data_IF_152563580986
#
_entry.id   IF_152563580986
#
_cell.length_a   1.000
_cell.length_b   1.000
_cell.length_c   1.000
_cell.angle_alpha   90.00
_cell.angle_beta   90.00
_cell.angle_gamma   90.00
#
_symmetry.space_group_name_H-M   'P 1'
#
loop_
_entity.id
_entity.type
_entity.pdbx_description
1 polymer ?
#
# COMPACT_ATOMS: atom_id res chain seq x y z
N UNK A 1 8.98 -26.79 -16.96
CA UNK A 1 7.95 -27.73 -17.82
C UNK A 1 6.83 -26.65 -18.80
N UNK A 2 6.09 -27.00 -19.60
CA UNK A 2 5.25 -25.62 -19.71
C UNK A 2 3.85 -25.79 -19.84
N UNK A 3 3.53 -24.50 -19.00
CA UNK A 3 2.60 -24.22 -18.60
C UNK A 3 1.64 -23.28 -20.11
N UNK A 4 0.42 -23.37 -20.36
CA UNK A 4 -0.15 -23.03 -21.20
C UNK A 4 -1.86 -22.66 -20.86
N UNK A 5 -1.91 -21.41 -20.73
CA UNK A 5 -3.12 -20.80 -21.16
C UNK A 5 -4.07 -20.68 -22.47
N UNK A 6 -5.30 -20.95 -22.50
CA UNK A 6 -6.12 -21.37 -24.06
C UNK A 6 -6.73 -20.49 -24.04
N UNK A 7 -7.48 -19.76 -24.83
CA UNK A 7 -8.77 -19.65 -25.20
C UNK A 7 -9.12 -18.64 -24.54
N UNK A 8 -8.58 -17.76 -23.42
CA UNK A 8 -9.13 -16.62 -23.15
C UNK A 8 -8.81 -15.18 -23.40
N UNK A 9 -9.33 -14.25 -23.06
CA UNK A 9 -9.00 -12.85 -23.24
C UNK A 9 -7.89 -12.36 -22.63
N UNK A 10 -7.33 -11.54 -23.48
CA UNK A 10 -5.96 -11.15 -22.89
C UNK A 10 -5.87 -9.71 -22.53
N UNK A 11 -6.31 -8.95 -20.88
CA UNK A 11 -5.07 -7.81 -20.84
C UNK A 11 -4.13 -7.80 -20.73
N UNK A 12 -3.08 -6.97 -21.83
CA UNK A 12 -1.76 -7.16 -21.34
C UNK A 12 -0.85 -6.62 -20.63
N UNK A 13 -1.74 -5.41 -20.05
CA UNK A 13 -1.09 -4.77 -19.10
C UNK A 13 -0.58 -3.71 -19.16
N UNK A 14 -0.11 -3.26 -20.64
CA UNK A 14 0.82 -2.08 -21.07
C UNK A 14 -0.40 -0.99 -21.23
N UNK A 15 -1.72 -0.84 -20.79
CA UNK A 15 -2.88 0.70 -20.60
C UNK A 15 -3.85 0.62 -21.54
N UNK A 16 -3.31 0.01 -22.70
CA UNK A 16 -4.23 0.26 -23.74
C UNK A 16 -4.58 -1.27 -24.93
N UNK A 17 -3.61 -2.58 -24.59
CA UNK A 17 -3.92 -3.66 -25.36
C UNK A 17 -4.81 -4.84 -24.79
N UNK A 18 -6.19 -4.76 -26.17
CA UNK A 18 -6.82 -6.14 -25.35
C UNK A 18 -6.72 -6.80 -26.29
N UNK A 19 -6.51 -8.29 -26.62
CA UNK A 19 -6.29 -9.92 -27.29
C UNK A 19 -7.78 -11.15 -26.60
N UNK A 20 -8.59 -10.69 -27.52
CA UNK A 20 -10.22 -10.54 -27.31
C UNK A 20 -10.13 -12.22 -27.00
N UNK A 21 -8.98 -13.13 -28.31
CA UNK A 21 -8.67 -14.36 -27.78
C UNK A 21 -7.58 -14.27 -28.08
N UNK A 22 -7.18 -15.88 -26.83
CA UNK A 22 -5.39 -15.40 -27.23
C UNK A 22 -5.39 -17.11 -26.16
N UNK A 23 -3.74 -16.98 -26.70
CA UNK A 23 -3.26 -17.73 -25.53
C UNK A 23 -1.96 -17.92 -25.21
N UNK A 24 -1.24 -17.97 -23.86
CA UNK A 24 0.27 -17.62 -23.21
C UNK A 24 0.92 -18.99 -23.11
N UNK A 25 1.65 -19.38 -23.24
CA UNK A 25 2.29 -20.27 -23.75
C UNK A 25 3.91 -20.36 -22.55
N UNK A 26 3.63 -20.69 -21.12
CA UNK A 26 4.87 -20.31 -20.18
C UNK A 26 6.01 -21.57 -20.19
N UNK A 27 6.75 -21.02 -19.70
CA UNK A 27 8.09 -22.21 -19.41
C UNK A 27 9.52 -21.70 -19.38
N UNK A 28 9.68 -22.31 -17.96
CA UNK A 28 10.79 -21.93 -17.76
C UNK A 28 10.78 -20.74 -16.65
N UNK A 29 9.64 -19.95 -15.96
CA UNK A 29 9.19 -19.07 -15.42
C UNK A 29 9.26 -18.07 -16.17
N UNK A 30 9.25 -17.65 -17.70
CA UNK A 30 9.02 -17.05 -18.29
C UNK A 30 7.81 -17.26 -19.52
N UNK A 31 7.15 -16.08 -19.73
CA UNK A 31 6.08 -16.34 -21.26
C UNK A 31 6.78 -16.14 -22.39
N UNK A 32 7.11 -17.59 -22.90
CA UNK A 32 7.84 -17.58 -24.48
C UNK A 32 6.70 -17.24 -25.49
N UNK A 33 5.40 -16.98 -25.22
CA UNK A 33 4.73 -16.71 -26.26
C UNK A 33 3.58 -16.29 -26.12
N UNK A 34 2.84 -15.28 -26.96
CA UNK A 34 1.23 -14.72 -26.62
C UNK A 34 0.79 -15.03 -28.43
N UNK A 35 -0.28 -16.18 -28.13
CA UNK A 35 -0.62 -16.31 -29.49
C UNK A 35 -2.17 -15.50 -29.88
N UNK A 36 -2.45 -15.06 -30.34
CA UNK A 36 -3.43 -14.24 -31.17
C UNK A 36 -4.79 -15.08 -31.93
N UNK A 37 -5.82 -14.98 -31.00
CA UNK A 37 -6.55 -15.75 -32.38
C UNK A 37 -6.73 -17.02 -31.11
N UNK A 38 -8.50 -17.82 -31.73
CA UNK A 38 -8.39 -19.28 -31.45
C UNK A 38 -7.08 -20.22 -32.31
N UNK A 39 -6.31 -21.23 -31.36
CA UNK A 39 -5.81 -22.46 -32.14
C UNK A 39 -6.55 -23.53 -31.37
N UNK A 40 -6.03 -24.60 -32.32
CA UNK A 40 -6.58 -25.91 -31.74
C UNK A 40 -5.53 -26.25 -30.61
N UNK A 41 -5.28 -26.66 -29.61
CA UNK A 41 -4.07 -27.25 -28.56
C UNK A 41 -4.53 -28.75 -28.60
N UNK A 42 -3.76 -29.31 -29.00
CA UNK A 42 -3.61 -30.76 -28.95
C UNK A 42 -3.18 -31.18 -27.90
N UNK A 43 -3.78 -31.81 -26.57
CA UNK A 43 -3.29 -32.37 -25.16
C UNK A 43 -1.70 -32.68 -25.57
N UNK A 44 -1.32 -31.95 -24.63
CA UNK A 44 -0.02 -31.84 -24.78
C UNK A 44 0.92 -33.18 -24.44
N UNK A 45 1.99 -32.82 -24.68
CA UNK A 45 3.43 -33.81 -24.40
C UNK A 45 3.17 -34.06 -22.96
N UNK A 46 3.45 -35.55 -22.65
CA UNK A 46 3.90 -35.93 -20.68
C UNK A 46 4.25 -34.59 -20.58
N UNK A 47 3.49 -33.91 -19.20
CA UNK A 47 3.69 -33.37 -18.71
C UNK A 47 3.32 -32.08 -18.69
N UNK A 48 3.26 -31.62 -20.13
CA UNK A 48 2.53 -30.47 -20.25
C UNK A 48 0.99 -29.78 -19.94
N UNK A 49 0.75 -28.95 -19.16
CA UNK A 49 -0.22 -28.39 -17.96
C UNK A 49 -0.90 -27.12 -19.06
N UNK A 50 -2.34 -27.86 -19.21
CA UNK A 50 -3.03 -26.53 -20.12
C UNK A 50 -4.03 -26.20 -18.92
N UNK A 51 -4.59 -24.94 -19.06
CA UNK A 51 -5.96 -24.32 -18.35
C UNK A 51 -6.59 -23.97 -19.56
N UNK A 52 -7.66 -24.37 -19.50
CA UNK A 52 -8.67 -23.72 -20.41
C UNK A 52 -9.51 -22.56 -19.90
N UNK A 53 -9.48 -20.94 -20.22
CA UNK A 53 -9.85 -20.29 -20.14
C UNK A 53 -10.58 -19.50 -20.84
N UNK A 54 -11.52 -20.37 -21.77
CA UNK A 54 -13.18 -20.39 -22.04
C UNK A 54 -13.62 -19.41 -21.62
N UNK A 55 -14.43 -18.05 -21.69
CA UNK A 55 -15.16 -17.30 -21.03
C UNK A 55 -14.31 -16.53 -19.72
N UNK A 56 -12.95 -16.58 -20.02
CA UNK A 56 -12.12 -16.29 -18.83
C UNK A 56 -10.91 -14.97 -19.34
N UNK A 57 -11.02 -14.29 -18.52
CA UNK A 57 -9.96 -13.65 -18.88
C UNK A 57 -8.20 -13.41 -17.94
N UNK A 58 -7.52 -12.95 -18.88
CA UNK A 58 -6.05 -13.35 -18.57
C UNK A 58 -5.22 -11.89 -17.88
N UNK A 59 -4.45 -12.04 -17.04
CA UNK A 59 -4.21 -10.58 -16.55
C UNK A 59 -2.71 -10.55 -15.79
N UNK A 60 -2.04 -10.13 -15.92
CA UNK A 60 -0.91 -9.89 -15.82
C UNK A 60 -0.59 -10.01 -14.06
N UNK A 61 0.11 -10.37 -13.46
CA UNK A 61 -0.18 -10.88 -11.95
C UNK A 61 -0.33 -9.44 -11.36
N UNK A 62 -0.85 -9.32 -10.15
CA UNK A 62 -0.79 -8.03 -9.33
C UNK A 62 0.28 -7.69 -8.85
N UNK A 63 1.17 -6.61 -8.70
CA UNK A 63 2.12 -5.67 -8.26
C UNK A 63 1.50 -4.87 -7.06
N UNK A 64 1.80 -5.16 -5.88
CA UNK A 64 1.49 -4.27 -5.00
C UNK A 64 2.33 -3.64 -4.34
N UNK A 65 2.43 -1.98 -4.68
CA UNK A 65 3.80 -1.61 -3.98
C UNK A 65 3.52 -0.79 -2.70
N UNK A 66 2.42 -1.14 -1.77
CA UNK A 66 2.42 -0.52 -0.57
C UNK A 66 1.34 -1.67 0.54
N UNK A 67 2.29 -2.80 0.95
CA UNK A 67 1.37 -3.48 1.55
C UNK A 67 2.25 -3.65 3.32
N UNK A 68 1.37 -3.82 4.59
CA UNK A 68 2.45 -3.80 5.55
C UNK A 68 1.68 -4.93 6.33
N UNK A 69 2.80 -5.90 7.18
CA UNK A 69 2.53 -6.81 8.13
C UNK A 69 2.61 -8.22 7.26
N UNK A 70 3.76 -7.75 6.21
CA UNK A 70 4.04 -9.08 5.34
C UNK A 70 5.57 -10.16 5.30
N UNK A 71 5.92 -9.37 6.73
CA UNK A 71 7.45 -9.51 6.76
C UNK A 71 7.20 -10.11 8.66
N UNK A 72 8.23 -10.72 8.90
CA UNK A 72 8.14 -11.10 10.58
C UNK A 72 8.99 -9.81 11.52
N UNK A 73 9.64 -8.78 10.39
CA UNK A 73 10.22 -7.38 11.35
C UNK A 73 9.56 -6.36 12.40
N UNK A 74 9.61 -5.47 12.26
CA UNK A 74 8.84 -4.41 13.53
C UNK A 74 8.36 -3.92 11.99
N UNK A 75 6.64 -3.88 12.54
CA UNK A 75 5.75 -3.14 12.01
C UNK A 75 5.36 -1.63 12.04
N UNK A 76 4.94 -1.35 10.93
CA UNK A 76 4.92 0.25 10.72
C UNK A 76 5.59 0.68 11.00
N UNK A 77 5.88 2.44 10.63
CA UNK A 77 7.17 3.34 10.65
C UNK A 77 7.38 3.77 12.16
N UNK A 78 6.48 3.38 12.58
CA UNK A 78 6.06 3.16 14.33
C UNK A 78 7.44 2.04 14.95
N UNK A 79 7.62 1.03 14.66
CA UNK A 79 8.54 -0.28 14.42
C UNK A 79 7.86 -0.11 15.91
N UNK A 80 5.98 -1.01 15.75
CA UNK A 80 5.81 -1.79 16.46
C UNK A 80 6.45 -2.93 16.73
N UNK A 81 6.16 -4.04 17.74
CA UNK A 81 5.94 -5.17 17.62
C UNK A 81 5.75 -6.03 16.86
N UNK A 82 6.66 -7.25 16.35
CA UNK A 82 6.21 -7.71 14.67
C UNK A 82 4.96 -8.47 15.55
N UNK A 83 4.10 -8.67 14.15
CA UNK A 83 2.93 -9.75 14.21
C UNK A 83 3.65 -11.18 14.52
N UNK A 84 3.43 -11.66 15.12
CA UNK A 84 3.10 -13.69 15.16
C UNK A 84 3.09 -14.27 13.89
N UNK A 85 3.76 -14.96 13.77
CA UNK A 85 3.73 -15.76 12.28
C UNK A 85 3.36 -16.19 11.48
N UNK A 86 2.36 -16.65 12.15
CA UNK A 86 0.76 -17.62 11.66
C UNK A 86 0.39 -16.27 11.27
N UNK A 87 0.16 -15.03 11.64
CA UNK A 87 -1.05 -13.62 11.15
C UNK A 87 -0.12 -12.94 9.88
N UNK A 88 1.51 -12.95 9.77
CA UNK A 88 1.93 -12.54 8.50
C UNK A 88 1.68 -13.43 7.39
N UNK A 89 1.64 -14.92 7.65
CA UNK A 89 1.45 -15.92 6.71
C UNK A 89 -0.06 -15.60 5.92
N UNK A 90 -1.08 -15.70 7.32
CA UNK A 90 -2.40 -15.46 6.44
C UNK A 90 -2.44 -13.94 6.08
N UNK A 91 -1.71 -12.71 6.09
CA UNK A 91 -1.60 -11.49 5.50
C UNK A 91 -1.08 -12.11 3.88
N UNK A 92 0.12 -12.86 3.84
CA UNK A 92 0.84 -12.79 2.67
C UNK A 92 -0.45 -13.79 1.84
N UNK A 93 -0.76 -14.88 2.48
CA UNK A 93 -1.72 -15.53 1.81
C UNK A 93 -2.90 -15.03 1.24
N UNK A 94 -3.57 -14.49 1.49
CA UNK A 94 -4.37 -13.64 1.52
C UNK A 94 -4.15 -12.45 0.11
N UNK A 95 -3.18 -11.93 0.32
CA UNK A 95 -2.45 -11.14 -1.09
C UNK A 95 -2.25 -12.15 -2.55
N UNK A 96 -1.76 -13.20 -2.26
CA UNK A 96 -1.80 -14.08 -3.11
C UNK A 96 -3.59 -14.88 -4.04
N UNK A 97 -4.30 -14.68 -2.83
CA UNK A 97 -5.50 -15.02 -3.63
C UNK A 97 -5.76 -14.29 -3.75
N UNK A 98 -5.82 -12.90 -3.43
CA UNK A 98 -6.34 -12.03 -4.28
C UNK A 98 -5.62 -11.45 -5.47
N UNK A 99 -4.90 -12.18 -6.16
CA UNK A 99 -4.26 -12.34 -7.10
C UNK A 99 -2.62 -11.73 -7.42
N UNK A 100 -1.95 -10.83 -6.03
CA UNK A 100 -0.93 -10.04 -5.76
C UNK A 100 0.21 -11.29 -5.79
N UNK A 101 1.19 -11.28 -6.88
CA UNK A 101 2.29 -12.32 -7.29
C UNK A 101 3.81 -11.37 -6.92
N UNK A 102 3.45 -10.01 -6.77
CA UNK A 102 4.81 -9.46 -5.60
C UNK A 102 4.31 -8.31 -4.78
N UNK A 103 4.84 -8.47 -3.30
CA UNK A 103 4.34 -8.01 -2.49
C UNK A 103 5.66 -6.49 -2.20
N UNK A 104 5.40 -4.94 -2.15
CA UNK A 104 6.42 -4.42 -0.92
C UNK A 104 5.95 -4.10 -0.09
N UNK A 105 6.47 -4.97 1.13
CA UNK A 105 6.64 -4.63 2.57
C UNK A 105 7.26 -3.20 2.93
N UNK A 106 6.20 -2.10 3.01
CA UNK A 106 6.60 -0.67 3.81
C UNK A 106 6.57 -0.74 5.07
N UNK A 107 6.87 -1.73 6.07
CA UNK A 107 7.09 -1.26 7.12
C UNK A 107 8.41 -0.74 7.30
N UNK A 108 9.13 -0.46 6.64
CA UNK A 108 10.72 -0.38 6.73
C UNK A 108 11.62 -0.60 7.30
N UNK A 109 11.21 -1.15 8.83
CA UNK A 109 12.40 -1.72 9.46
C UNK A 109 12.79 -3.11 9.42
N UNK A 110 12.19 -4.00 8.56
CA UNK A 110 12.30 -5.00 8.35
C UNK A 110 14.22 -5.22 8.20
N UNK A 111 14.62 -6.20 8.40
CA UNK A 111 15.85 -6.95 8.44
C UNK A 111 16.08 -8.21 6.86
N UNK A 112 16.98 -8.33 6.16
CA UNK A 112 17.08 -9.04 5.06
C UNK A 112 16.44 -10.51 5.43
N UNK A 113 17.24 -11.09 6.70
CA UNK A 113 16.90 -12.09 6.92
C UNK A 113 15.68 -12.52 7.64
N UNK A 114 14.65 -11.69 7.75
CA UNK A 114 13.30 -11.62 8.42
C UNK A 114 12.43 -11.55 6.78
N UNK A 115 12.47 -10.82 6.07
CA UNK A 115 11.86 -10.98 4.51
C UNK A 115 12.19 -12.31 4.09
N UNK A 116 13.65 -12.47 4.25
CA UNK A 116 13.68 -14.50 3.61
C UNK A 116 12.87 -15.35 4.41
N UNK A 117 12.98 -15.16 5.53
CA UNK A 117 12.54 -15.87 6.31
C UNK A 117 10.41 -16.37 6.00
N UNK A 118 10.07 -15.38 5.24
CA UNK A 118 8.85 -15.61 4.62
C UNK A 118 8.72 -16.04 3.04
N UNK A 119 9.88 -15.55 1.92
CA UNK A 119 10.03 -16.01 1.27
C UNK A 119 10.50 -17.51 1.14
N UNK A 120 10.92 -18.30 1.81
CA UNK A 120 11.31 -19.25 2.46
C UNK A 120 10.19 -20.43 2.16
N UNK A 121 8.91 -19.48 3.20
CA UNK A 121 8.02 -20.12 3.37
C UNK A 121 6.18 -19.84 2.27
N UNK A 122 6.51 -19.28 1.44
CA UNK A 122 5.55 -18.62 0.57
C UNK A 122 5.54 -18.17 -0.75
N UNK A 123 5.55 -19.05 -1.59
CA UNK A 123 5.90 -18.53 -3.10
C UNK A 123 5.12 -17.21 -3.92
N UNK A 124 5.65 -16.32 -3.28
CA UNK A 124 5.07 -14.93 -3.96
C UNK A 124 6.57 -13.80 -3.95
N UNK A 125 6.26 -13.18 -4.93
CA UNK A 125 7.96 -12.11 -4.79
C UNK A 125 7.81 -10.98 -3.51
N UNK A 126 8.10 -11.42 -2.80
CA UNK A 126 8.03 -10.26 -1.47
C UNK A 126 9.12 -9.45 -1.60
N UNK A 127 9.04 -8.33 -1.75
CA UNK A 127 10.56 -6.62 -1.45
C UNK A 127 9.95 -6.16 -0.43
N UNK A 128 11.12 -5.86 0.35
CA UNK A 128 10.92 -4.73 1.37
C UNK A 128 11.90 -3.49 0.87
N UNK A 129 10.96 -2.01 1.38
CA UNK A 129 11.22 -0.79 1.55
C UNK A 129 12.62 -1.08 2.95
N UNK A 130 13.12 0.21 2.98
CA UNK A 130 13.98 0.49 4.15
C UNK A 130 13.82 1.82 4.39
N UNK A 131 13.58 2.51 5.94
CA UNK A 131 13.42 3.68 6.55
C UNK A 131 14.67 3.98 7.57
N UNK A 132 15.80 2.98 7.83
CA UNK A 132 16.65 2.84 8.63
C UNK A 132 17.73 4.24 8.61
N UNK A 133 17.22 5.14 8.64
CA UNK A 133 17.17 6.46 8.96
C UNK A 133 17.68 7.13 10.02
N UNK A 134 18.64 7.83 10.73
CA UNK A 134 18.72 8.45 11.88
C UNK A 134 17.31 9.16 12.74
N UNK A 135 16.86 9.95 11.86
CA UNK A 135 15.57 10.62 12.43
C UNK A 135 14.31 9.61 12.03
N UNK A 136 14.57 8.50 11.20
CA UNK A 136 12.99 7.98 11.08
C UNK A 136 12.69 6.78 12.64
N UNK A 137 14.47 6.77 12.80
CA UNK A 137 14.82 5.29 14.11
C UNK A 137 13.91 6.46 15.01
N UNK A 138 14.45 7.68 15.05
CA UNK A 138 14.05 8.91 16.46
C UNK A 138 12.77 8.80 16.57
N UNK A 139 11.87 9.39 15.45
CA UNK A 139 10.26 8.99 15.42
C UNK A 139 9.64 7.88 15.69
N UNK A 140 10.21 6.80 15.11
CA UNK A 140 9.79 5.29 15.68
C UNK A 140 9.69 5.43 17.11
N UNK A 141 10.95 5.67 17.99
CA UNK A 141 10.94 5.61 19.16
C UNK A 141 10.03 6.47 19.77
N UNK A 142 9.70 7.48 19.38
CA UNK A 142 9.13 8.85 19.75
C UNK A 142 7.78 8.21 20.16
N UNK A 143 7.37 7.25 19.75
CA UNK A 143 5.97 6.46 19.30
C UNK A 143 5.88 5.16 20.37
N UNK A 144 6.61 3.82 19.60
CA UNK A 144 7.01 3.11 19.95
C UNK A 144 7.92 2.50 19.97
N UNK A 145 8.78 2.18 19.10
CA UNK A 145 9.64 1.66 18.91
C UNK A 145 10.30 0.32 19.64
N UNK A 146 9.02 -0.71 20.31
CA UNK A 146 9.05 -1.73 20.89
C UNK A 146 9.83 -2.44 19.78
N UNK A 147 9.45 -3.21 18.75
CA UNK A 147 9.90 -3.75 17.50
C UNK A 147 11.19 -3.97 17.32
N UNK A 148 12.06 -2.62 17.63
CA UNK A 148 13.71 -2.57 17.49
C UNK A 148 14.60 -2.91 18.01
N UNK A 149 14.92 -4.30 17.79
CA UNK A 149 16.00 -5.18 17.95
C UNK A 149 17.45 -4.02 18.45
N UNK A 150 18.86 -4.50 18.82
CA UNK A 150 19.83 -3.33 18.90
C UNK A 150 20.48 -4.04 17.34
N UNK A 151 19.76 -4.85 16.66
CA UNK A 151 20.61 -5.20 14.98
C UNK A 151 19.61 -4.26 14.34
N UNK A 152 18.56 -3.97 14.43
CA UNK A 152 17.51 -2.73 13.55
C UNK A 152 18.29 -1.35 13.75
N UNK A 153 18.82 -1.34 15.09
CA UNK A 153 18.99 0.11 15.66
C UNK A 153 20.50 0.49 14.76
N UNK A 154 21.09 -0.80 14.65
CA UNK A 154 22.40 -0.58 13.74
C UNK A 154 22.43 -0.77 12.64
N UNK A 155 22.02 -1.01 12.02
CA UNK A 155 21.77 -1.16 10.41
C UNK A 155 21.18 0.16 9.93
N UNK A 156 21.55 0.51 8.87
CA UNK A 156 21.94 2.02 7.98
C UNK A 156 21.04 1.75 6.75
N UNK A 157 20.34 3.26 6.05
CA UNK A 157 19.61 3.07 5.01
C UNK A 157 20.55 2.00 3.95
N UNK A 158 21.64 2.83 3.68
CA UNK A 158 22.80 2.38 2.71
C UNK A 158 23.12 0.76 2.65
N UNK A 159 23.73 -0.23 3.78
CA UNK A 159 23.38 -1.16 4.01
C UNK A 159 22.28 -2.32 3.47
N UNK A 160 20.75 -1.48 4.01
CA UNK A 160 19.62 -2.42 3.64
C UNK A 160 19.55 -1.92 2.36
N UNK A 161 19.58 -0.83 1.32
CA UNK A 161 19.56 -0.66 -0.20
C UNK A 161 20.37 -1.60 -0.43
N UNK A 162 22.15 -1.99 -0.24
CA UNK A 162 23.07 -2.89 -0.53
C UNK A 162 22.35 -4.58 -0.03
N UNK A 163 22.05 -4.71 0.64
CA UNK A 163 21.09 -5.91 0.96
C UNK A 163 19.66 -6.21 -0.19
N UNK A 164 19.44 -5.44 -0.78
CA UNK A 164 18.21 -5.48 -1.36
C UNK A 164 17.14 -4.78 -1.43
N UNK A 165 17.23 -3.98 -0.75
CA UNK A 165 15.56 -3.07 -0.14
C UNK A 165 16.06 -2.38 -1.37
N UNK A 166 14.20 -2.46 -2.19
CA UNK A 166 13.78 -1.74 -3.73
C UNK A 166 13.73 -0.26 -3.52
N UNK A 167 13.47 0.14 -2.34
CA UNK A 167 12.78 1.72 -2.05
C UNK A 167 13.14 2.30 -0.57
N UNK A 168 13.29 3.68 -0.61
CA UNK A 168 12.99 4.14 0.95
C UNK A 168 11.61 3.89 1.44
N UNK A 169 10.72 3.38 1.86
CA UNK A 169 9.29 3.25 2.42
C UNK A 169 9.07 2.67 3.69
N UNK A 170 8.25 3.03 4.15
CA UNK A 170 7.19 4.11 4.16
C UNK A 170 7.84 5.20 5.02
N UNK A 171 7.83 6.77 4.66
CA UNK A 171 8.29 7.54 5.28
C UNK A 171 7.14 7.93 6.20
N UNK A 172 6.86 8.23 7.29
CA UNK A 172 5.75 8.50 8.27
C UNK A 172 4.98 7.31 7.83
N UNK A 173 3.93 7.24 9.11
CA UNK A 173 1.89 6.54 9.37
C UNK A 173 1.74 7.49 10.21
N UNK A 174 0.53 6.61 10.49
CA UNK A 174 -0.86 6.62 10.80
C UNK A 174 -0.52 7.33 12.45
N UNK A 175 1.03 6.94 12.91
CA UNK A 175 1.20 6.73 14.85
C UNK A 175 2.20 7.63 14.79
N UNK A 176 3.17 8.40 13.45
CA UNK A 176 4.02 9.60 13.30
C UNK A 176 3.85 10.86 13.01
N UNK A 177 2.73 10.57 12.31
CA UNK A 177 2.14 12.07 11.50
C UNK A 177 0.57 12.06 12.26
N UNK A 178 0.32 11.80 13.40
CA UNK A 178 -1.25 12.30 13.90
C UNK A 178 -2.11 11.56 13.05
N UNK A 179 -2.20 10.18 12.52
CA UNK A 179 -2.76 9.30 12.14
C UNK A 179 -3.80 8.50 12.17
N UNK A 180 -4.46 7.74 11.91
CA UNK A 180 -5.16 6.08 12.72
C UNK A 180 -4.69 5.88 13.97
N UNK A 181 -3.51 5.43 13.83
CA UNK A 181 -2.75 4.68 15.05
C UNK A 181 -3.07 5.82 16.40
N UNK A 182 -2.88 6.96 15.85
CA UNK A 182 -3.25 8.19 17.40
C UNK A 182 -4.26 8.34 17.61
N UNK A 183 -5.28 7.69 16.56
CA UNK A 183 -6.73 7.81 16.96
C UNK A 183 -7.38 6.63 17.67
N UNK A 184 -6.63 5.28 17.19
CA UNK A 184 -7.31 3.99 18.16
C UNK A 184 -6.53 4.13 18.81
N UNK A 185 -5.03 4.36 19.06
CA UNK A 185 -3.94 3.83 20.43
C UNK A 185 -3.97 4.84 21.35
N UNK A 186 -2.71 5.64 20.76
CA UNK A 186 -2.21 6.41 21.66
C UNK A 186 -3.15 7.87 22.33
N UNK A 187 -3.83 8.24 21.51
CA UNK A 187 -4.86 9.37 21.74
C UNK A 187 -5.99 8.62 23.33
N UNK A 188 -6.81 7.79 22.62
CA UNK A 188 -7.28 6.76 23.86
C UNK A 188 -6.81 6.65 25.16
N UNK A 189 -5.55 5.78 24.90
CA UNK A 189 -4.78 5.27 25.83
C UNK A 189 -4.44 6.92 26.77
N UNK A 190 -4.19 7.55 26.32
CA UNK A 190 -3.57 8.64 27.25
C UNK A 190 -5.05 9.31 27.74
N UNK A 191 -5.93 9.38 26.91
CA UNK A 191 -7.19 9.88 27.97
C UNK A 191 -7.71 8.91 28.85
N UNK A 192 -8.01 7.63 28.25
CA UNK A 192 -8.61 6.42 29.39
C UNK A 192 -7.61 5.96 30.73
N UNK A 193 -6.15 7.04 30.70
CA UNK A 193 -5.13 6.72 32.10
C UNK A 193 -5.91 8.06 32.54
N UNK A 194 -6.23 9.06 32.56
CA UNK A 194 -6.59 10.40 32.85
C UNK A 194 -7.91 10.05 33.67
N UNK A 195 -9.17 10.09 32.44
CA UNK A 195 -10.35 10.05 32.75
C UNK A 195 -11.02 8.58 33.04
N UNK A 196 -10.77 7.55 33.20
CA UNK A 196 -11.26 6.42 33.55
C UNK A 196 -12.25 5.54 31.81
N UNK A 197 -11.82 6.97 30.96
CA UNK A 197 -12.66 6.51 29.53
C UNK A 197 -12.29 6.40 28.87
N UNK A 198 -12.29 4.97 27.81
CA UNK A 198 -11.56 4.97 26.18
C UNK A 198 -12.68 5.34 25.29
N UNK A 199 -11.77 6.46 24.45
CA UNK A 199 -12.62 7.14 23.23
C UNK A 199 -12.46 5.89 22.17
N UNK A 200 -13.52 6.01 21.61
CA UNK A 200 -14.18 5.17 20.13
C UNK A 200 -12.87 5.75 19.28
N UNK A 201 -11.95 5.69 17.98
CA UNK A 201 -11.60 6.28 17.07
C UNK A 201 -11.72 7.51 16.20
N UNK A 202 -12.97 7.39 16.35
CA UNK A 202 -13.86 8.46 15.48
C UNK A 202 -13.87 9.73 16.94
N UNK A 203 -13.95 8.99 17.97
CA UNK A 203 -14.65 10.51 19.02
C UNK A 203 -12.90 11.22 19.46
N UNK A 204 -11.79 10.27 19.33
CA UNK A 204 -10.63 10.74 19.38
C UNK A 204 -10.00 11.60 18.27
N UNK A 205 -10.46 11.06 17.15
CA UNK A 205 -9.92 12.15 16.10
C UNK A 205 -10.95 13.45 16.09
N UNK A 206 -12.06 12.95 16.30
CA UNK A 206 -12.78 14.37 16.62
C UNK A 206 -12.15 15.42 17.77
N UNK A 207 -11.76 15.16 19.10
CA UNK A 207 -11.05 15.62 19.80
C UNK A 207 -9.46 16.18 18.99
N UNK A 208 -8.73 15.45 18.63
CA UNK A 208 -7.41 15.60 17.93
C UNK A 208 -7.41 16.86 16.81
N UNK A 209 -8.47 16.79 16.10
CA UNK A 209 -8.73 18.01 15.17
C UNK A 209 -9.07 19.03 15.47
N UNK A 210 -9.89 19.26 16.75
CA UNK A 210 -10.64 19.80 17.76
C UNK A 210 -9.48 21.04 18.18
N UNK A 211 -8.72 19.95 18.28
CA UNK A 211 -7.37 20.85 19.46
C UNK A 211 -6.20 21.38 18.28
N UNK A 212 -5.80 20.37 17.33
CA UNK A 212 -4.83 20.66 16.53
C UNK A 212 -4.87 20.73 14.81
N UNK A 213 -6.52 20.87 14.43
CA UNK A 213 -7.03 21.20 12.85
C UNK A 213 -6.90 19.89 12.30
N UNK A 214 -7.37 19.29 11.27
CA UNK A 214 -6.92 18.27 10.64
C UNK A 214 -5.48 18.68 9.87
N UNK A 215 -4.62 19.64 10.22
CA UNK A 215 -3.49 20.06 9.34
C UNK A 215 -2.10 19.82 10.66
N UNK A 216 -2.55 19.47 11.77
CA UNK A 216 -2.07 19.31 12.70
C UNK A 216 -1.06 20.73 13.41
N UNK A 217 -1.73 21.37 13.09
CA UNK A 217 -1.30 22.90 13.15
C UNK A 217 -1.25 23.00 15.08
N UNK A 218 -0.21 23.73 16.29
CA UNK A 218 -0.45 24.09 17.66
C UNK A 218 -1.03 25.15 17.29
N UNK A 219 -1.15 26.29 16.84
CA UNK A 219 -1.83 27.04 16.55
C UNK A 219 -3.52 27.31 16.81
N UNK A 220 -4.14 26.18 16.46
CA UNK A 220 -5.71 25.96 15.51
C UNK A 220 -6.31 26.01 17.05
N UNK A 221 -5.94 25.73 18.33
CA UNK A 221 -6.35 25.52 19.47
C UNK A 221 -7.61 26.22 19.66
N UNK A 222 -8.55 26.22 20.24
CA UNK A 222 -9.74 26.81 20.50
C UNK A 222 -10.36 26.36 21.68
N UNK A 223 -10.47 27.05 22.70
CA UNK A 223 -11.11 26.49 23.75
C UNK A 223 -12.56 25.83 24.32
N UNK A 224 -13.57 26.89 23.19
CA UNK A 224 -14.91 26.78 23.60
C UNK A 224 -15.44 25.26 22.80
N UNK A 225 -14.52 25.26 21.03
CA UNK A 225 -15.00 24.16 20.26
C UNK A 225 -14.28 23.08 21.32
N UNK A 226 -13.64 22.91 21.65
CA UNK A 226 -12.89 21.96 22.18
C UNK A 226 -13.37 21.60 23.19
N UNK A 227 -14.29 22.30 24.23
CA UNK A 227 -14.99 22.16 25.33
C UNK A 227 -16.52 21.41 24.83
N UNK A 228 -16.78 21.92 23.27
CA UNK A 228 -18.15 21.49 23.01
C UNK A 228 -17.66 20.32 22.49
N UNK A 229 -17.02 19.61 21.63
CA UNK A 229 -16.46 18.59 21.77
C UNK A 229 -16.26 17.29 22.68
N UNK A 230 -15.99 18.05 23.77
CA UNK A 230 -15.38 17.07 25.52
C UNK A 230 -16.93 17.05 25.71
N UNK A 231 -17.75 17.93 25.80
CA UNK A 231 -19.14 17.74 25.97
C UNK A 231 -19.90 16.27 25.03
N UNK A 232 -19.90 16.68 24.11
CA UNK A 232 -20.41 15.37 23.01
C UNK A 232 -19.72 14.16 22.87
N UNK A 233 -18.45 14.11 23.31
CA UNK A 233 -17.77 12.63 23.22
C UNK A 233 -17.26 12.07 25.16
N UNK A 234 -18.50 12.77 25.89
CA UNK A 234 -18.91 12.01 27.00
C UNK A 234 -17.41 12.31 28.09
N UNK A 235 -16.89 13.53 27.68
CA UNK A 235 -15.54 13.68 28.79
C UNK A 235 -16.31 15.13 29.42
N UNK A 236 -17.57 16.00 29.31
CA UNK A 236 -17.82 17.10 29.81
C UNK A 236 -17.73 16.48 31.37
N UNK A 237 -16.55 17.40 31.97
CA UNK A 237 -16.88 17.72 33.45
C UNK A 237 -15.90 16.54 34.15
N UNK A 238 -15.15 15.73 33.13
CA UNK A 238 -14.18 14.49 33.51
C UNK A 238 -12.78 15.19 33.14
N UNK A 239 -12.67 16.45 32.32
CA UNK A 239 -11.21 17.08 31.72
C UNK A 239 -11.35 18.13 31.41
N UNK A 240 -10.10 19.19 31.23
CA UNK A 240 -11.04 20.47 31.35
C UNK A 240 -10.13 20.45 29.60
N UNK A 241 -10.49 21.85 28.75
CA UNK A 241 -10.46 21.51 27.47
C UNK A 241 -8.68 21.63 27.37
N UNK A 242 -7.95 22.45 28.33
CA UNK A 242 -6.38 22.77 28.32
C UNK A 242 -5.67 21.43 28.95
N UNK A 243 -6.68 20.49 29.76
CA UNK A 243 -5.43 19.42 29.93
C UNK A 243 -5.71 18.30 28.67
N UNK A 244 -6.99 18.26 28.33
CA UNK A 244 -6.82 17.61 27.14
C UNK A 244 -6.36 17.71 26.14
N UNK A 245 -5.89 19.29 26.04
CA UNK A 245 -4.97 19.71 25.00
C UNK A 245 -3.81 19.20 24.95
N UNK A 246 -3.09 19.35 26.49
CA UNK A 246 -1.62 18.93 27.10
C UNK A 246 -1.75 17.53 26.54
N UNK A 247 -2.10 16.47 26.66
CA UNK A 247 -2.58 15.22 26.45
C UNK A 247 -2.58 15.47 24.85
N UNK A 248 -3.36 15.53 24.06
CA UNK A 248 -3.43 15.20 22.76
C UNK A 248 -1.91 15.97 22.25
N UNK A 249 -1.49 17.02 22.19
CA UNK A 249 -0.60 17.68 21.90
C UNK A 249 0.87 16.83 22.46
N UNK A 250 0.74 16.13 23.24
CA UNK A 250 1.82 15.75 24.07
C UNK A 250 1.94 14.51 23.40
N UNK A 251 1.09 13.55 22.81
CA UNK A 251 0.85 12.72 21.90
C UNK A 251 1.23 12.74 20.77
N UNK A 252 1.23 13.79 19.99
CA UNK A 252 1.04 13.72 18.85
C UNK A 252 2.12 14.95 18.08
N UNK A 253 2.18 15.60 18.56
CA UNK A 253 3.22 16.77 18.60
C UNK A 253 4.89 16.47 18.18
N UNK A 254 5.66 15.91 18.96
CA UNK A 254 6.85 15.52 19.05
C UNK A 254 7.06 14.35 18.00
N UNK A 255 6.61 13.23 17.58
CA UNK A 255 6.49 11.89 16.72
C UNK A 255 6.11 12.70 15.58
N UNK A 256 5.28 14.01 15.08
CA UNK A 256 4.93 14.66 14.06
C UNK A 256 6.56 15.39 13.77
N UNK A 257 6.83 16.90 14.73
CA UNK A 257 7.95 17.05 14.03
C UNK A 257 9.35 15.99 13.47
N UNK A 258 9.46 14.93 14.50
CA UNK A 258 10.46 14.16 14.59
C UNK A 258 10.01 13.66 12.51
N UNK A 259 8.45 13.53 12.31
CA UNK A 259 8.40 12.42 11.02
C UNK A 259 8.57 13.42 9.61
N UNK A 260 8.62 14.87 10.25
CA UNK A 260 8.57 15.67 8.80
C UNK A 260 9.70 15.56 8.44
N UNK A 261 10.89 15.98 9.54
CA UNK A 261 12.43 15.86 9.27
C UNK A 261 12.46 14.53 9.01
N UNK A 262 12.12 13.54 9.41
CA UNK A 262 12.43 12.19 8.55
C UNK A 262 12.22 12.12 6.92
N UNK A 263 11.26 12.66 7.08
CA UNK A 263 10.54 13.08 5.16
C UNK A 263 11.50 14.06 4.34
N UNK A 264 12.11 15.07 5.33
CA UNK A 264 13.15 15.78 4.04
C UNK A 264 14.26 14.74 4.14
N UNK A 265 14.80 14.21 4.95
CA UNK A 265 15.95 13.13 5.40
C UNK A 265 15.69 11.94 3.91
N UNK A 266 14.73 11.11 4.00
CA UNK A 266 14.34 10.68 3.04
C UNK A 266 14.62 11.22 1.62
N UNK A 267 13.75 12.13 1.49
CA UNK A 267 14.16 13.00 0.10
C UNK A 267 15.31 12.96 -0.20
N UNK A 268 16.01 13.81 0.26
CA UNK A 268 17.63 13.49 0.16
C UNK A 268 17.97 12.60 0.19
N UNK A 269 17.96 11.65 0.79
CA UNK A 269 18.73 10.13 0.80
C UNK A 269 17.80 9.33 -1.07
N UNK A 270 16.98 9.63 -0.83
CA UNK A 270 16.51 9.08 -2.39
C UNK A 270 17.37 9.64 -3.43
N UNK A 271 16.96 10.81 -3.22
CA UNK A 271 18.18 11.51 -4.90
C UNK A 271 19.69 11.49 -4.44
N UNK A 272 20.30 11.24 -3.79
CA UNK A 272 21.54 10.47 -3.27
C UNK A 272 21.55 9.32 -3.84
N UNK A 273 20.96 8.02 -3.26
CA UNK A 273 20.73 6.95 -3.80
C UNK A 273 20.34 6.62 -4.92
N UNK A 274 19.71 7.13 -5.80
CA UNK A 274 18.79 7.19 -7.33
C UNK A 274 17.55 6.04 -7.05
N UNK A 275 17.23 6.49 -5.90
CA UNK A 275 16.29 5.00 -5.55
C UNK A 275 14.80 6.01 -5.05
N UNK A 276 13.93 5.70 -5.04
CA UNK A 276 12.20 6.17 -4.50
C UNK A 276 12.26 6.14 -3.44
N UNK A 277 10.94 6.53 -3.05
CA UNK A 277 10.57 7.22 -1.48
C UNK A 277 9.58 7.24 -1.41
N UNK A 278 8.76 6.63 -0.70
CA UNK A 278 7.06 6.81 -0.95
C UNK A 278 7.03 7.13 0.98
N UNK A 279 5.86 8.03 0.61
CA UNK A 279 5.30 8.96 2.24
C UNK A 279 3.68 8.82 2.04
N UNK A 280 3.85 9.15 3.21
CA UNK A 280 2.48 9.03 3.78
C UNK A 280 1.77 10.32 2.96
N UNK A 281 0.29 10.44 2.52
CA UNK A 281 0.33 11.50 1.95
C UNK A 281 -1.00 11.74 3.09
N UNK A 282 -1.29 12.83 3.40
CA UNK A 282 -2.48 13.61 4.58
C UNK A 282 -2.35 15.05 4.43
N UNK A 283 -3.45 15.48 4.86
CA UNK A 283 -4.17 16.40 4.89
C UNK A 283 -2.71 17.14 5.70
N UNK A 284 -2.05 16.67 6.78
CA UNK A 284 -0.79 16.65 7.66
C UNK A 284 0.59 16.90 7.02
N UNK A 285 0.34 16.12 5.68
CA UNK A 285 1.75 16.39 5.21
C UNK A 285 1.75 17.11 4.00
N UNK A 286 1.14 17.79 3.30
CA UNK A 286 0.89 18.96 2.38
C UNK A 286 1.76 19.69 2.26
N UNK A 287 1.92 20.11 3.21
CA UNK A 287 3.28 21.57 3.25
C UNK A 287 4.41 21.06 3.14
N UNK A 288 4.88 19.90 3.95
CA UNK A 288 6.20 19.00 3.16
C UNK A 288 6.62 18.18 2.16
N UNK A 289 5.52 18.04 1.45
CA UNK A 289 5.23 17.68 -0.02
C UNK A 289 5.78 18.35 -1.03
N UNK A 290 5.58 19.95 -0.74
CA UNK A 290 5.96 21.12 -1.19
C UNK A 290 7.27 21.32 -1.24
N UNK A 291 7.78 21.17 -0.20
CA UNK A 291 9.37 21.30 -0.18
C UNK A 291 10.16 19.99 -0.84
N UNK A 292 9.99 19.12 -0.51
CA UNK A 292 10.20 18.30 -1.64
C UNK A 292 9.75 17.34 -2.97
N UNK A 293 8.83 17.87 -3.26
CA UNK A 293 8.39 17.68 -5.17
C UNK A 293 9.62 17.60 -6.28
N UNK A 294 10.28 18.47 -5.44
CA UNK A 294 11.50 18.66 -7.20
C UNK A 294 12.38 17.68 -6.98
N UNK A 295 12.25 16.44 -6.08
CA UNK A 295 13.02 14.94 -6.56
C UNK A 295 11.99 14.52 -7.38
N UNK A 296 11.04 14.91 -8.02
CA UNK A 296 9.79 14.30 -9.32
C UNK A 296 9.82 13.12 -9.01
N UNK A 297 10.11 12.53 -9.85
CA UNK A 297 9.97 10.49 -10.14
C UNK A 297 10.12 9.97 -9.31
N UNK A 298 11.42 10.29 -8.46
CA UNK A 298 11.80 9.29 -6.81
C UNK A 298 10.62 9.69 -5.70
N UNK A 299 9.88 10.55 -5.94
CA UNK A 299 8.65 11.06 -4.81
C UNK A 299 7.51 10.28 -5.54
N UNK A 300 7.12 9.11 -4.15
CA UNK A 300 6.01 8.48 -4.49
C UNK A 300 4.94 9.18 -3.70
N UNK A 301 3.69 10.09 -3.59
CA UNK A 301 2.86 10.37 -2.65
C UNK A 301 2.05 9.38 -2.25
N UNK A 302 1.54 8.48 -1.23
CA UNK A 302 1.45 7.13 -1.20
C UNK A 302 -0.02 7.35 -0.71
N UNK A 303 -0.74 6.81 -0.95
CA UNK A 303 -2.16 6.57 -0.54
C UNK A 303 -3.19 7.95 -0.35
N UNK A 304 -2.86 8.97 -1.81
CA UNK A 304 -3.49 10.25 -1.91
C UNK A 304 -4.72 10.23 -1.40
N UNK A 305 -5.44 9.17 -1.31
CA UNK A 305 -7.05 9.14 -1.04
C UNK A 305 -6.95 8.98 0.03
N UNK A 306 -6.27 9.46 0.92
CA UNK A 306 -6.51 9.28 2.45
C UNK A 306 -7.70 10.33 2.82
N UNK A 307 -8.49 9.79 3.91
CA UNK A 307 -9.66 10.04 4.68
C UNK A 307 -9.61 11.92 5.15
N UNK A 308 -8.22 11.87 5.69
CA UNK A 308 -8.14 13.49 5.73
C UNK A 308 -8.37 14.99 4.97
N UNK A 309 -8.48 14.04 3.71
CA UNK A 309 -8.26 15.00 2.68
C UNK A 309 -10.61 15.04 1.96
N UNK A 310 -10.68 16.07 1.55
CA UNK A 310 -12.40 16.34 0.41
C UNK A 310 -11.62 15.65 -0.71
N UNK A 311 -12.09 15.39 -1.21
CA UNK A 311 -12.40 14.80 -2.51
C UNK A 311 -11.66 15.90 -3.36
N UNK A 312 -12.49 17.28 -3.78
CA UNK A 312 -11.69 18.21 -4.53
C UNK A 312 -9.99 18.68 -3.98
N UNK A 313 -9.81 18.50 -2.61
CA UNK A 313 -8.85 18.85 -2.07
C UNK A 313 -7.66 17.53 -2.25
N UNK A 314 -8.14 16.25 -2.49
CA UNK A 314 -7.13 15.39 -2.40
C UNK A 314 -6.51 15.71 -3.97
N UNK A 315 -7.90 15.76 -4.69
CA UNK A 315 -7.43 15.94 -6.55
C UNK A 315 -6.28 17.33 -6.76
N UNK A 316 -6.40 18.79 -5.93
CA UNK A 316 -5.85 19.43 -5.76
C UNK A 316 -4.32 19.32 -5.78
N UNK A 317 -4.29 18.42 -4.79
CA UNK A 317 -3.09 18.11 -4.08
C UNK A 317 -2.48 17.55 -4.81
N UNK A 318 -2.84 16.13 -5.75
CA UNK A 318 -2.20 15.17 -6.56
C UNK A 318 -2.10 15.91 -8.03
N UNK A 319 -2.84 17.12 -8.48
CA UNK A 319 -2.48 18.04 -9.43
C UNK A 319 -1.54 19.02 -9.30
N UNK A 320 -0.84 19.45 -7.82
CA UNK A 320 -0.18 20.13 -7.91
C UNK A 320 1.42 18.92 -7.82
N UNK A 321 1.10 18.08 -7.27
CA UNK A 321 2.56 17.06 -7.26
C UNK A 321 3.30 16.28 -8.35
N UNK A 322 1.78 16.15 -9.51
CA UNK A 322 2.06 15.93 -11.15
C UNK A 322 2.71 17.17 -11.79
N UNK A 323 2.80 18.32 -11.30
CA UNK A 323 3.70 19.35 -11.96
C UNK A 323 4.93 18.95 -11.57
N UNK A 324 5.55 18.20 -11.07
CA UNK A 324 6.71 17.88 -11.13
C UNK A 324 7.43 16.69 -11.17
N UNK A 325 6.36 15.55 -11.16
CA UNK A 325 6.56 14.59 -11.95
C UNK A 325 6.37 13.29 -10.82
N UNK A 326 6.02 13.72 -9.96
CA UNK A 326 5.72 13.04 -8.21
C UNK A 326 4.60 12.07 -8.66
N UNK A 327 4.84 10.94 -8.62
CA UNK A 327 4.08 9.33 -8.62
C UNK A 327 3.01 9.58 -7.56
N UNK A 328 1.90 9.43 -7.87
CA UNK A 328 0.47 9.47 -7.35
C UNK A 328 -0.18 8.02 -7.49
N UNK A 329 0.15 7.64 -5.62
CA UNK A 329 -0.64 6.55 -5.60
C UNK A 329 -2.28 6.25 -5.01
N UNK A 330 -2.88 6.03 -5.24
CA UNK A 330 -3.88 5.74 -4.32
C UNK A 330 -4.26 4.49 -3.44
N UNK A 331 -4.82 3.55 -2.71
CA UNK A 331 -4.91 2.72 -1.67
C UNK A 331 -6.26 1.90 -1.78
N UNK A 332 -6.89 0.63 -2.19
CA UNK A 332 -8.06 0.60 -2.10
C UNK A 332 -8.64 0.72 -0.49
N UNK A 333 -7.49 0.25 0.59
CA UNK A 333 -7.31 0.78 2.02
C UNK A 333 -8.80 0.00 2.67
N UNK A 334 -10.08 0.37 2.67
CA UNK A 334 -11.22 -0.57 2.85
C UNK A 334 -12.34 0.21 2.79
N UNK A 335 -12.66 1.17 1.49
CA UNK A 335 -13.13 2.01 0.80
C UNK A 335 -14.83 0.92 0.83
N UNK A 336 -14.77 -0.14 0.64
CA UNK A 336 -15.81 -1.26 -0.01
C UNK A 336 -16.35 -2.03 1.12
N UNK A 337 -15.54 -3.07 1.58
CA UNK A 337 -15.79 -4.29 2.28
C UNK A 337 -15.82 -3.27 3.75
N UNK A 338 -15.06 -3.05 4.53
CA UNK A 338 -15.04 -2.69 6.34
C UNK A 338 -15.70 -1.29 6.52
N UNK A 339 -15.07 -0.67 5.37
CA UNK A 339 -15.51 0.92 5.70
C UNK A 339 -14.87 1.46 6.96
N UNK A 340 -14.01 0.61 7.93
CA UNK A 340 -13.66 1.17 9.08
C UNK A 340 -12.48 1.93 8.95
N UNK A 341 -11.52 2.42 7.87
CA UNK A 341 -10.45 3.05 8.63
C UNK A 341 -11.15 4.46 6.93
N UNK A 342 -10.91 4.01 5.77
CA UNK A 342 -11.92 4.76 4.80
C UNK A 342 -12.68 5.49 4.63
N UNK A 343 -14.10 5.01 5.44
CA UNK A 343 -15.36 5.49 5.48
C UNK A 343 -15.85 4.76 3.76
N UNK A 344 -15.17 5.26 3.00
CA UNK A 344 -16.36 5.56 1.48
C UNK A 344 -14.71 5.03 0.55
N UNK A 345 -15.10 5.33 -0.93
CA UNK A 345 -14.19 4.99 -1.90
C UNK A 345 -14.38 7.00 -2.71
N UNK A 346 -15.24 7.78 -2.17
CA UNK A 346 -15.49 8.97 -3.03
C UNK A 346 -13.86 9.92 -3.43
N UNK A 347 -13.01 9.81 -2.80
CA UNK A 347 -11.24 10.45 -3.11
C UNK A 347 -10.82 9.67 -3.75
N UNK A 348 -11.17 8.25 -3.84
CA UNK A 348 -10.17 7.20 -4.97
C UNK A 348 -10.77 7.17 -6.36
N UNK A 349 -12.35 7.49 -6.41
CA UNK A 349 -13.11 7.98 -7.73
C UNK A 349 -12.39 9.06 -8.21
N UNK A 350 -12.52 10.23 -7.41
CA UNK A 350 -12.13 11.74 -7.96
C UNK A 350 -10.90 11.42 -8.10
N UNK A 351 -9.82 11.17 -7.79
CA UNK A 351 -8.89 10.90 -7.97
C UNK A 351 -8.52 10.16 -9.65
N UNK A 352 -9.05 8.96 -9.95
CA UNK A 352 -9.45 8.01 -11.21
C UNK A 352 -10.09 9.12 -11.97
N UNK A 353 -11.02 9.47 -11.48
CA UNK A 353 -11.90 10.33 -13.19
C UNK A 353 -11.03 11.71 -12.75
N UNK A 354 -9.89 12.23 -12.11
CA UNK A 354 -9.14 13.28 -12.49
C UNK A 354 -7.91 13.04 -13.46
N UNK A 355 -7.59 11.64 -13.85
CA UNK A 355 -6.70 11.37 -14.74
C UNK A 355 -5.49 11.18 -13.96
N UNK A 356 -5.35 11.48 -13.19
CA UNK A 356 -4.06 11.90 -11.92
C UNK A 356 -3.40 10.12 -11.64
N UNK A 357 -3.88 9.18 -11.19
CA UNK A 357 -3.34 8.48 -10.50
C UNK A 357 -2.86 7.41 -11.46
N UNK A 358 -1.52 7.18 -11.06
CA UNK A 358 -0.75 6.36 -11.63
C UNK A 358 -0.40 4.81 -11.10
N UNK A 359 -0.64 4.65 -9.86
CA UNK A 359 -0.33 3.41 -8.88
C UNK A 359 -1.52 2.95 -8.20
N UNK A 360 -2.20 1.65 -7.58
CA UNK A 360 -2.73 1.30 -7.38
C UNK A 360 -2.56 0.27 -6.19
N UNK A 361 -2.32 0.12 -4.59
CA UNK A 361 -1.94 -0.37 -3.65
C UNK A 361 -3.24 -0.51 -2.74
N UNK A 362 -2.92 -1.31 -1.32
CA UNK A 362 -4.00 -1.67 -0.31
C UNK A 362 -3.49 -0.93 0.83
N UNK A 363 -2.42 -0.65 1.30
CA UNK A 363 -1.94 -0.12 2.46
C UNK A 363 -2.69 -1.47 3.23
N UNK A 364 -2.80 -0.81 5.05
CA UNK A 364 -2.86 -2.30 5.83
C UNK A 364 -4.06 -2.65 6.35
N UNK A 365 -4.91 -1.10 6.61
CA UNK A 365 -6.40 -1.34 6.98
C UNK A 365 -6.63 -2.35 8.48
N UNK A 366 -5.59 -2.39 8.76
CA UNK A 366 -5.41 -3.57 10.34
C UNK A 366 -5.02 -4.91 9.87
N UNK A 367 -4.84 -5.27 8.88
CA UNK A 367 -4.82 -6.76 7.86
C UNK A 367 -6.24 -6.82 7.13
N UNK A 368 -7.48 -5.83 7.30
CA UNK A 368 -8.64 -5.83 6.32
C UNK A 368 -8.86 -4.85 5.03
N UNK A 369 -7.86 -5.35 4.42
CA UNK A 369 -7.87 -4.25 3.24
C UNK A 369 -8.77 -4.80 2.00
N UNK A 370 -9.12 -4.09 1.39
CA UNK A 370 -9.89 -4.37 -0.15
C UNK A 370 -8.97 -5.01 -1.32
N UNK A 371 -9.17 -5.81 -1.74
CA UNK A 371 -8.68 -6.64 -2.93
C UNK A 371 -8.17 -5.44 -3.87
N UNK A 372 -7.17 -5.13 -4.57
CA UNK A 372 -6.82 -4.00 -5.66
C UNK A 372 -7.88 -4.27 -6.48
N UNK A 373 -7.84 -5.79 -6.92
CA UNK A 373 -8.61 -6.31 -8.06
C UNK A 373 -10.27 -5.68 -7.81
N UNK A 374 -10.84 -5.45 -6.50
CA UNK A 374 -12.08 -4.98 -6.47
C UNK A 374 -12.25 -3.60 -6.21
N UNK A 375 -11.54 -3.22 -5.88
CA UNK A 375 -10.88 -1.45 -6.23
C UNK A 375 -11.31 -0.85 -7.62
N UNK A 376 -10.58 -1.94 -8.76
CA UNK A 376 -10.28 -1.25 -10.08
C UNK A 376 -11.49 -2.11 -10.60
N UNK A 377 -12.14 -2.87 -9.97
CA UNK A 377 -13.70 -3.80 -11.15
C UNK A 377 -14.40 -2.66 -10.70
N UNK A 378 -14.63 -2.03 -9.01
CA UNK A 378 -15.50 -0.87 -9.38
C UNK A 378 -15.49 0.10 -9.90
N UNK A 379 -14.14 0.94 -10.25
CA UNK A 379 -13.92 1.89 -10.57
C UNK A 379 -14.10 1.30 -12.24
N UNK A 380 -14.06 0.81 -13.25
CA UNK A 380 -14.80 0.43 -14.40
C UNK A 380 -15.87 0.32 -14.64
N UNK A 381 -16.67 -0.43 -13.21
CA UNK A 381 -18.08 -0.26 -13.17
C UNK A 381 -18.76 1.35 -13.43
N UNK A 382 -18.27 2.11 -12.49
CA UNK A 382 -18.65 3.14 -12.22
C UNK A 382 -18.42 4.47 -13.48
N UNK A 383 -17.40 3.77 -14.46
CA UNK A 383 -16.48 4.40 -15.61
C UNK A 383 -15.25 5.47 -15.09
N UNK A 384 -14.67 5.10 -14.50
CA UNK A 384 -13.68 6.02 -13.66
C UNK A 384 -12.43 5.60 -14.77
N UNK A 385 -12.76 4.82 -15.01
CA UNK A 385 -11.26 4.22 -15.80
C UNK A 385 -11.90 2.75 -17.03
N UNK A 386 -10.77 2.55 -17.94
CA UNK A 386 -11.08 1.89 -18.79
C UNK A 386 -10.57 0.50 -18.19
N UNK A 387 -11.41 -0.53 -18.26
CA UNK A 387 -9.78 -2.16 -17.94
C UNK A 387 -8.76 -2.35 -18.20
N UNK A 388 -8.31 -1.77 -19.52
CA UNK A 388 -6.77 -1.94 -19.95
C UNK A 388 -5.68 -1.12 -18.85
N UNK A 389 -6.37 0.30 -18.42
CA UNK A 389 -6.30 1.13 -17.78
C UNK A 389 -6.22 0.91 -16.26
N UNK A 390 -6.91 0.45 -15.92
CA UNK A 390 -7.03 -0.21 -14.65
C UNK A 390 -6.22 -1.18 -14.19
N UNK A 391 -5.84 -2.21 -15.22
CA UNK A 391 -5.03 -3.07 -14.84
C UNK A 391 -3.46 -2.67 -14.59
N UNK A 392 -3.05 -1.73 -15.89
CA UNK A 392 -1.66 -0.89 -15.46
C UNK A 392 -1.87 -0.13 -14.56
N UNK A 393 -2.24 -0.03 -13.70
CA UNK A 393 -2.09 1.07 -12.41
C UNK A 393 -1.69 -0.17 -11.40
N UNK A 394 -1.91 -1.32 -11.75
CA UNK A 394 -1.64 -2.50 -10.24
C UNK A 394 -0.90 -3.13 -11.12
N UNK A 395 0.23 -2.64 -12.40
CA UNK A 395 0.62 -4.36 -13.26
C UNK A 395 2.02 -3.19 -13.60
N UNK A 396 2.13 -3.09 -15.00
CA UNK A 396 3.06 -2.18 -15.50
C UNK A 396 3.55 -0.55 -15.28
N UNK A 397 2.70 0.06 -14.71
CA UNK A 397 2.75 1.54 -14.31
C UNK A 397 3.36 0.80 -12.54
N UNK A 398 3.07 0.69 -12.03
CA UNK A 398 4.00 0.18 -10.71
C UNK A 398 5.27 0.26 -10.72
N UNK A 399 5.61 -1.32 -12.46
CA UNK A 399 6.88 -1.45 -12.91
C UNK A 399 7.76 0.07 -13.12
N UNK A 400 7.24 0.67 -13.67
CA UNK A 400 7.42 2.53 -13.77
C UNK A 400 8.21 3.10 -12.88
N UNK A 401 7.45 3.35 -11.71
CA UNK A 401 7.10 3.84 -10.30
C UNK A 401 8.60 3.35 -9.32
N UNK A 402 8.44 1.64 -9.99
CA UNK A 402 9.27 0.84 -8.48
C UNK A 402 9.97 0.24 -9.72
N UNK A 403 11.29 0.58 -10.58
CA UNK A 403 12.09 -0.50 -11.41
C UNK A 403 12.46 -1.32 -10.44
N UNK A 404 12.76 -1.29 -9.23
CA UNK A 404 13.68 -2.23 -8.14
C UNK A 404 12.69 -4.09 -7.90
N UNK A 405 11.34 -3.17 -7.45
CA UNK A 405 10.33 -4.28 -7.08
C UNK A 405 9.84 -5.48 -8.11
N UNK A 406 9.78 -5.17 -9.44
CA UNK A 406 9.19 -6.17 -10.17
C UNK A 406 10.25 -6.03 -11.97
N UNK A 407 11.41 -6.25 -12.09
CA UNK A 407 12.10 -5.54 -12.67
C UNK A 407 11.58 -6.10 -14.40
N UNK A 408 10.67 -7.69 -14.40
CA UNK A 408 10.73 -8.46 -15.02
C UNK A 408 9.14 -8.77 -15.44
N UNK A 409 8.34 -8.12 -14.73
CA UNK A 409 6.67 -8.73 -14.76
C UNK A 409 5.77 -7.15 -14.56
N UNK A 410 4.47 -7.27 -15.24
CA UNK A 410 3.64 -6.19 -15.10
C UNK A 410 3.03 -6.20 -16.80
N UNK A 411 3.64 -7.16 -17.41
CA UNK A 411 3.24 -7.17 -18.95
C UNK A 411 2.65 -8.44 -19.33
N UNK A 412 1.85 -9.24 -20.01
CA UNK A 412 1.39 -10.30 -20.57
C UNK A 412 2.34 -9.74 -22.07
N UNK A 413 3.77 -10.77 -22.17
CA UNK A 413 4.53 -10.34 -23.31
C UNK A 413 5.75 -11.18 -23.26
N UNK A 414 6.73 -11.90 -24.41
CA UNK A 414 7.47 -12.93 -24.60
C UNK A 414 8.39 -12.37 -23.66
N UNK A 415 8.95 -13.34 -23.02
CA UNK A 415 10.42 -12.45 -22.59
C UNK A 415 10.21 -12.21 -20.96
N UNK A 416 8.85 -11.82 -20.42
CA UNK A 416 8.54 -11.52 -19.41
C UNK A 416 8.29 -12.56 -18.55
N UNK A 417 8.13 -12.28 -16.64
CA UNK A 417 8.26 -13.10 -15.97
C UNK A 417 6.55 -14.15 -15.99
N UNK A 418 6.02 -15.34 -16.00
CA UNK A 418 5.05 -15.93 -16.11
C UNK A 418 4.21 -15.86 -14.83
N UNK A 419 3.96 -14.88 -14.63
CA UNK A 419 3.18 -14.02 -13.32
C UNK A 419 2.03 -13.65 -14.37
N UNK A 420 1.14 -14.58 -14.06
CA UNK A 420 -0.46 -14.50 -14.78
C UNK A 420 -1.50 -14.76 -13.73
N UNK A 421 -2.32 -14.15 -14.23
CA UNK A 421 -3.58 -14.62 -13.54
C UNK A 421 -5.05 -14.97 -14.37
N UNK A 422 -5.35 -16.06 -14.16
CA UNK A 422 -7.12 -16.42 -14.47
C UNK A 422 -8.30 -15.89 -13.52
N UNK A 423 -9.01 -14.97 -14.24
CA UNK A 423 -10.23 -14.24 -13.71
C UNK A 423 -11.28 -14.19 -14.43
N UNK A 424 -12.57 -14.05 -14.03
CA UNK A 424 -13.97 -14.48 -14.11
C UNK A 424 -13.98 -12.99 -14.81
N UNK A 425 -14.42 -13.36 -16.71
CA UNK A 425 -14.60 -11.69 -17.04
C UNK A 425 -15.21 -10.94 -16.95
N UNK A 426 -16.46 -10.93 -16.16
CA UNK A 426 -16.84 -9.99 -16.06
C UNK A 426 -16.93 -9.47 -14.51
N UNK A 427 -16.22 -10.42 -13.74
CA UNK A 427 -15.99 -9.44 -12.36
C UNK A 427 -14.30 -10.16 -12.06
N UNK A 428 -13.64 -8.96 -12.84
CA UNK A 428 -12.12 -9.26 -12.40
C UNK A 428 -11.68 -9.19 -11.15
N UNK A 429 -12.06 -8.87 -9.60
CA UNK A 429 -11.94 -9.41 -8.72
C UNK A 429 -12.47 -10.89 -8.15
N UNK A 430 -12.73 -11.54 -9.30
CA UNK A 430 -13.06 -13.14 -8.57
C UNK A 430 -11.55 -14.11 -9.27
N UNK A 431 -10.82 -13.81 -8.34
CA UNK A 431 -9.40 -14.59 -9.29
C UNK A 431 -9.77 -16.18 -9.26
N UNK A 432 -9.25 -17.03 -9.97
CA UNK A 432 -9.27 -18.42 -10.43
C UNK A 432 -8.17 -19.03 -9.95
N UNK A 433 -7.30 -18.67 -10.73
CA UNK A 433 -6.29 -19.01 -10.90
C UNK A 433 -5.05 -18.16 -10.86
N UNK A 434 -3.88 -18.79 -9.77
CA UNK A 434 -2.85 -17.30 -9.66
C UNK A 434 -1.42 -18.01 -10.25
N UNK A 435 -0.52 -17.81 -10.68
CA UNK A 435 0.57 -17.93 -11.52
C UNK A 435 1.60 -17.29 -11.42
N UNK A 436 2.83 -17.45 -10.32
CA UNK A 436 3.67 -16.88 -9.68
C UNK A 436 5.78 -17.88 -10.78
N UNK A 437 5.79 -17.11 -11.51
CA UNK A 437 7.18 -17.90 -12.36
C UNK A 437 6.71 -18.99 -12.68
N UNK A 438 5.29 -18.79 -13.52
CA UNK A 438 4.85 -20.15 -14.27
C UNK A 438 4.60 -21.37 -13.70
N UNK A 439 4.25 -21.41 -12.68
CA UNK A 439 3.87 -22.49 -11.33
C UNK A 439 2.30 -22.07 -10.96
N UNK A 440 1.29 -22.80 -10.88
CA UNK A 440 0.17 -22.16 -10.05
C UNK A 440 0.26 -22.44 -8.78
N UNK A 441 0.16 -21.18 -8.45
CA UNK A 441 0.33 -20.97 -6.67
C UNK A 441 -1.26 -21.35 -5.98
N UNK A 442 -2.03 -20.67 -6.30
CA UNK A 442 -3.55 -21.09 -5.79
C UNK A 442 -4.60 -21.35 -6.67
N UNK A 443 -5.28 -21.81 -6.63
CA UNK A 443 -6.73 -22.22 -6.98
C UNK A 443 -7.74 -22.29 -6.47
N UNK A 444 -8.78 -21.74 -7.37
CA UNK A 444 -10.30 -21.70 -6.59
C UNK A 444 -10.23 -21.04 -4.80
N UNK A 445 -9.61 -19.83 -4.84
CA UNK A 445 -9.57 -19.67 -3.19
C UNK A 445 -8.81 -20.23 -2.39
N UNK A 446 -7.82 -21.09 -2.59
CA UNK A 446 -6.82 -22.20 -2.08
C UNK A 446 -5.26 -21.74 -2.62
N UNK A 447 -4.44 -21.70 -1.37
CA UNK A 447 -3.35 -21.96 -1.98
C UNK A 447 -3.04 -23.53 -2.23
N UNK A 448 -1.91 -23.91 -3.38
CA UNK A 448 -1.63 -25.06 -4.10
C UNK A 448 -0.70 -26.02 -3.32
N UNK A 449 -0.27 -26.70 -2.84
CA UNK A 449 0.45 -27.34 -1.61
C UNK A 449 1.69 -27.45 -2.75
#
# INVERSE_FOLDING_TARGET
>A
MPLLLVNGMIVTGDGTTIIDEGSIVMENGLIREVVKGSRSWKKGAPGEQIIDGTGKLFLPGVINNHAHGTTIGPLNPTASSPLPLEQVLKNVDRHILEGTTTILNVDGFALPHEVQAIRDLRPVHLQTGTIHMPVNVKAADSVDGKGLTEAHRKATVEEMLKAGAVAICEIGGGGTLGGGQQDYLYIPNAIERETGVRLHPLQARKLKEAILSPYIDPNAYDVHRTAAVLQEIGLGGKITPDRARELVSGCVLPPYALALDGIREAAATAKKAGRVTTIHAAAATKAVFREIQEIGPLLVAAHCNHPSFKAEEAVEFCRDMNKTGVVIDISTVDGWGRRAVAGDAENFYAILRSGLCDTVSTDYAGGFHDAILLGLEKSIEVGAVTLPQAIAMATSNVVKAFPGLAPNAGEIRAGRDADVLVVDRDHVSRVGVVIISGRVVARDGRLVA
#
